data_IF_228036724304
#
_entry.id   IF_228036724304
#
_cell.length_a   1.000
_cell.length_b   1.000
_cell.length_c   1.000
_cell.angle_alpha   90.00
_cell.angle_beta   90.00
_cell.angle_gamma   90.00
#
_symmetry.space_group_name_H-M   'P 1'
#
loop_
_entity.id
_entity.type
_entity.pdbx_description
1 polymer ?
#
# COMPACT_ATOMS: atom_id res chain seq x y z
N UNK A 1 10.23 27.53 3.88
CA UNK A 1 10.91 27.08 5.25
C UNK A 1 11.54 25.62 5.60
N UNK A 2 12.95 26.10 6.08
CA UNK A 2 13.88 24.67 6.39
C UNK A 2 13.18 23.65 6.61
N UNK A 3 13.13 22.66 6.37
CA UNK A 3 12.87 21.17 6.97
C UNK A 3 13.77 21.18 8.26
N UNK A 4 13.06 20.39 9.70
CA UNK A 4 14.25 20.67 10.49
C UNK A 4 14.92 19.41 10.18
N UNK A 5 16.58 19.91 10.51
CA UNK A 5 17.31 18.82 10.36
C UNK A 5 17.40 18.09 11.83
N UNK A 6 16.65 16.53 11.33
CA UNK A 6 16.61 15.13 12.74
C UNK A 6 18.47 15.58 12.50
N UNK A 7 18.59 15.78 14.14
CA UNK A 7 20.03 15.35 14.39
C UNK A 7 19.82 13.80 14.99
N UNK A 8 19.69 12.98 14.02
CA UNK A 8 19.65 11.61 14.76
C UNK A 8 20.73 11.40 16.03
N UNK A 9 20.23 11.69 17.17
CA UNK A 9 21.27 11.24 18.36
C UNK A 9 20.96 9.90 18.16
N UNK A 10 21.93 9.09 17.68
CA UNK A 10 22.61 7.70 17.90
C UNK A 10 23.04 7.39 19.60
N UNK A 11 21.83 7.26 20.19
CA UNK A 11 22.17 6.97 21.63
C UNK A 11 22.04 5.02 21.33
N UNK A 12 23.89 5.02 20.92
CA UNK A 12 24.29 3.42 21.40
C UNK A 12 23.93 3.37 22.66
N UNK A 13 22.65 2.16 22.67
CA UNK A 13 22.11 1.62 23.66
C UNK A 13 23.65 0.70 24.52
N UNK A 14 24.22 0.94 24.75
CA UNK A 14 25.26 -0.18 25.57
C UNK A 14 24.73 -1.27 26.41
N UNK A 15 24.58 -1.89 25.89
CA UNK A 15 24.15 -3.33 27.02
C UNK A 15 25.52 -3.57 27.87
N UNK A 16 25.01 -2.87 29.19
CA UNK A 16 25.64 -2.84 30.43
C UNK A 16 25.25 -4.13 31.07
N UNK A 17 26.08 -5.19 30.64
CA UNK A 17 26.08 -6.20 31.37
C UNK A 17 26.34 -6.32 32.99
N UNK A 18 25.08 -5.82 33.75
CA UNK A 18 25.51 -5.82 35.07
C UNK A 18 26.26 -7.19 35.55
N UNK A 19 27.13 -6.70 35.93
CA UNK A 19 28.07 -7.73 36.48
C UNK A 19 28.65 -6.91 37.70
N UNK A 20 28.28 -7.39 39.08
CA UNK A 20 29.08 -6.74 40.14
C UNK A 20 30.05 -5.95 40.60
N UNK A 21 30.58 -5.32 41.70
CA UNK A 21 31.42 -4.94 41.79
C UNK A 21 32.70 -6.22 42.18
N UNK A 22 33.30 -5.89 41.80
CA UNK A 22 34.13 -7.23 41.87
C UNK A 22 35.10 -7.22 40.82
N UNK A 23 36.37 -7.03 40.83
CA UNK A 23 37.81 -6.40 40.29
C UNK A 23 37.64 -6.56 38.66
N UNK A 24 38.20 -5.47 37.92
CA UNK A 24 38.14 -5.19 36.63
C UNK A 24 39.15 -6.37 36.11
N UNK A 25 39.45 -7.36 35.58
CA UNK A 25 40.07 -8.25 35.29
C UNK A 25 40.68 -7.15 33.79
N UNK A 26 41.57 -7.16 33.56
CA UNK A 26 42.37 -6.37 32.46
C UNK A 26 42.17 -6.99 31.15
N UNK A 27 41.58 -5.51 30.54
CA UNK A 27 40.89 -5.99 29.38
C UNK A 27 40.38 -5.01 28.19
N UNK A 28 39.26 -5.68 27.29
CA UNK A 28 38.55 -4.83 26.17
C UNK A 28 37.19 -4.69 27.13
N UNK A 29 36.68 -3.43 27.79
CA UNK A 29 35.24 -3.40 28.60
C UNK A 29 34.06 -2.86 27.42
N UNK A 30 34.24 -2.31 26.38
CA UNK A 30 32.92 -1.95 25.77
C UNK A 30 33.66 -1.65 24.26
N UNK A 31 32.62 -1.96 22.64
CA UNK A 31 33.68 -1.43 21.89
C UNK A 31 32.79 -1.60 20.93
N UNK A 32 32.40 0.10 20.28
CA UNK A 32 31.15 0.10 19.31
C UNK A 32 31.53 0.42 17.76
N UNK A 33 31.24 0.38 17.18
CA UNK A 33 31.56 1.34 15.78
C UNK A 33 31.21 2.36 15.56
N UNK A 34 31.18 3.66 15.36
CA UNK A 34 30.88 5.20 15.63
C UNK A 34 30.86 5.99 14.31
N UNK A 35 30.50 7.19 14.52
CA UNK A 35 31.22 8.08 13.35
C UNK A 35 30.31 7.95 12.80
N UNK A 36 30.68 8.87 11.63
CA UNK A 36 29.40 9.37 10.24
C UNK A 36 29.38 7.99 9.56
N UNK A 37 30.20 7.20 9.49
CA UNK A 37 29.73 5.98 8.77
C UNK A 37 28.49 5.27 9.28
N UNK A 38 28.30 5.21 10.42
CA UNK A 38 27.45 4.61 11.37
C UNK A 38 26.45 5.09 10.98
N UNK A 39 25.75 3.95 10.33
CA UNK A 39 24.15 4.31 9.22
C UNK A 39 23.03 4.19 10.14
N UNK A 40 22.85 3.11 11.21
CA UNK A 40 22.04 2.85 11.85
C UNK A 40 21.91 1.57 12.99
N UNK A 41 21.23 1.49 13.81
CA UNK A 41 21.22 -0.28 14.78
C UNK A 41 19.40 -0.89 14.39
N UNK A 42 19.67 -1.62 13.76
CA UNK A 42 18.18 -2.63 13.68
C UNK A 42 18.38 -3.95 14.08
N UNK A 43 17.61 -4.35 15.22
CA UNK A 43 17.86 -5.78 15.82
C UNK A 43 19.27 -6.19 16.23
N UNK A 44 19.68 -5.31 17.07
CA UNK A 44 20.84 -5.52 17.34
C UNK A 44 22.03 -6.05 16.37
N UNK A 45 21.94 -5.13 14.74
CA UNK A 45 22.68 -5.90 14.21
C UNK A 45 22.90 -3.83 13.71
N UNK A 46 24.64 -3.67 13.50
CA UNK A 46 25.27 -2.46 13.26
C UNK A 46 25.31 -2.15 11.65
N UNK A 47 24.89 -1.37 11.13
CA UNK A 47 24.95 -1.17 9.93
C UNK A 47 25.98 0.45 9.24
N UNK A 48 27.21 0.20 8.89
CA UNK A 48 27.80 1.11 8.19
C UNK A 48 27.91 1.52 6.80
N UNK A 49 28.05 2.73 6.51
CA UNK A 49 28.41 2.86 5.48
C UNK A 49 28.92 2.88 4.52
N UNK A 50 29.43 2.06 3.26
CA UNK A 50 30.65 1.85 2.45
C UNK A 50 31.05 2.86 1.91
N UNK A 51 32.72 3.00 1.63
CA UNK A 51 33.08 4.48 1.65
C UNK A 51 33.29 5.44 2.11
N UNK A 52 32.64 5.35 3.82
CA UNK A 52 32.69 6.79 5.05
C UNK A 52 33.67 6.27 5.96
N UNK A 53 34.78 6.60 6.03
CA UNK A 53 35.11 6.26 7.08
C UNK A 53 34.47 6.14 8.78
N UNK A 54 34.70 4.79 9.32
CA UNK A 54 34.17 4.64 10.68
C UNK A 54 35.21 4.98 11.57
N UNK A 55 34.69 5.22 12.66
CA UNK A 55 35.25 5.76 14.48
C UNK A 55 34.89 4.42 14.79
N UNK A 56 36.31 3.46 15.58
CA UNK A 56 36.01 2.90 17.01
C UNK A 56 36.11 3.11 17.64
N UNK A 57 34.93 3.46 18.84
CA UNK A 57 35.42 3.46 20.07
C UNK A 57 35.51 2.62 20.82
N UNK A 58 36.52 2.64 22.16
CA UNK A 58 37.02 1.53 22.71
C UNK A 58 37.10 2.14 24.30
N UNK A 59 36.72 1.36 25.51
CA UNK A 59 36.90 1.39 26.92
C UNK A 59 38.02 0.52 27.22
N UNK A 60 39.42 0.54 27.39
CA UNK A 60 39.97 -0.58 28.22
C UNK A 60 40.80 -0.28 29.35
N UNK A 61 40.71 -1.26 30.02
CA UNK A 61 41.36 -1.15 31.56
C UNK A 61 42.34 -2.12 31.43
N UNK A 62 43.23 -1.52 32.95
CA UNK A 62 44.53 -2.37 33.15
C UNK A 62 44.12 -3.43 34.01
N UNK A 63 45.22 -4.02 34.58
CA UNK A 63 45.22 -4.99 35.54
C UNK A 63 45.62 -4.52 37.18
N UNK A 64 45.02 -5.35 38.16
CA UNK A 64 45.28 -4.22 39.42
C UNK A 64 47.40 -4.42 39.44
N UNK A 65 47.71 -3.81 39.72
CA UNK A 65 49.50 -3.96 40.22
C UNK A 65 49.70 -3.92 41.75
N UNK A 66 50.67 -4.25 42.25
CA UNK A 66 51.25 -4.51 43.63
C UNK A 66 51.84 -2.73 43.59
N UNK A 67 51.76 -1.89 43.09
CA UNK A 67 52.66 -0.28 43.27
C UNK A 67 51.87 0.44 41.74
N UNK A 68 51.27 1.62 42.70
CA UNK A 68 50.73 2.82 42.34
C UNK A 68 51.79 3.73 41.27
N UNK A 69 52.48 3.57 41.32
CA UNK A 69 53.93 4.34 40.46
C UNK A 69 54.34 3.37 39.17
N UNK A 70 53.98 2.34 38.86
CA UNK A 70 54.46 1.75 37.52
C UNK A 70 53.16 2.26 36.47
N UNK A 71 54.05 3.24 35.38
CA UNK A 71 53.13 3.21 34.00
C UNK A 71 53.80 2.60 32.95
N UNK A 72 52.63 1.83 32.71
CA UNK A 72 52.84 1.16 31.53
C UNK A 72 52.35 1.20 30.14
N UNK A 73 53.07 1.04 29.29
CA UNK A 73 52.97 1.02 27.65
C UNK A 73 52.21 0.53 27.29
N UNK A 74 51.10 0.65 26.80
CA UNK A 74 49.78 -0.31 26.25
C UNK A 74 49.56 0.61 24.73
N UNK A 75 49.26 -0.47 23.53
CA UNK A 75 48.50 -0.32 22.44
C UNK A 75 47.15 -0.77 22.21
N UNK A 76 46.17 -0.27 21.29
CA UNK A 76 45.21 -0.66 21.31
C UNK A 76 44.93 -0.47 19.61
N UNK A 77 44.99 -1.60 18.65
CA UNK A 77 44.89 -1.88 17.53
C UNK A 77 43.53 -2.26 16.94
N UNK A 78 43.32 -2.00 15.73
CA UNK A 78 41.61 -2.49 15.10
C UNK A 78 42.03 -3.14 13.42
N UNK A 79 41.86 -4.38 13.36
CA UNK A 79 41.65 -5.03 12.05
C UNK A 79 40.30 -5.42 11.88
N UNK A 80 40.23 -5.47 10.65
CA UNK A 80 39.30 -5.99 9.74
C UNK A 80 39.51 -7.74 9.55
N UNK A 81 38.06 -8.55 10.08
CA UNK A 81 38.65 -9.59 9.75
C UNK A 81 38.11 -10.02 8.35
N UNK A 82 37.13 -10.04 7.52
CA UNK A 82 36.73 -10.04 6.02
C UNK A 82 37.98 -10.56 5.38
N UNK A 83 39.38 -10.30 5.23
CA UNK A 83 40.95 -11.36 4.95
C UNK A 83 40.88 -12.71 5.05
N UNK A 84 40.70 -13.49 4.71
CA UNK A 84 41.31 -14.56 5.11
C UNK A 84 42.22 -15.06 6.16
N UNK A 85 43.24 -14.03 6.52
CA UNK A 85 44.06 -14.21 7.12
C UNK A 85 44.09 -12.87 8.36
N UNK A 86 43.67 -13.64 9.58
CA UNK A 86 44.23 -12.66 10.49
C UNK A 86 45.03 -13.43 11.38
N UNK A 87 46.12 -13.29 11.22
CA UNK A 87 47.73 -13.69 12.10
C UNK A 87 47.91 -12.42 13.29
N UNK A 88 48.32 -12.27 14.04
CA UNK A 88 49.01 -11.51 15.04
C UNK A 88 50.19 -10.63 14.27
N UNK A 89 50.40 -10.55 13.05
CA UNK A 89 51.03 -9.76 12.16
C UNK A 89 50.38 -8.69 11.11
N UNK A 90 49.04 -9.06 11.19
CA UNK A 90 48.72 -8.06 9.75
C UNK A 90 48.49 -6.49 10.21
N UNK A 91 48.68 -5.44 9.23
CA UNK A 91 48.53 -4.13 9.53
C UNK A 91 47.63 -3.87 9.77
N UNK A 92 47.44 -3.55 11.31
CA UNK A 92 46.03 -2.86 11.83
C UNK A 92 45.84 -1.54 10.92
N UNK A 93 44.65 -1.63 10.63
CA UNK A 93 43.79 -0.25 9.52
C UNK A 93 43.99 0.95 11.07
N UNK A 94 44.17 0.70 11.97
CA UNK A 94 44.17 1.98 12.96
C UNK A 94 44.83 1.84 14.18
N UNK A 95 45.58 2.08 15.13
CA UNK A 95 46.15 1.90 15.94
C UNK A 95 46.78 3.44 17.09
N UNK A 96 46.79 3.31 18.33
CA UNK A 96 47.10 4.36 19.57
C UNK A 96 47.64 3.59 20.49
N UNK A 97 48.88 4.28 20.96
CA UNK A 97 49.67 3.57 21.85
C UNK A 97 49.19 5.00 23.18
N UNK A 98 49.08 3.97 24.45
CA UNK A 98 48.58 4.66 25.33
C UNK A 98 49.34 4.26 26.59
N UNK A 99 49.09 5.17 27.81
CA UNK A 99 49.88 4.59 29.13
C UNK A 99 48.63 4.93 30.03
N UNK A 100 48.76 3.57 30.88
CA UNK A 100 47.87 3.87 31.77
C UNK A 100 48.13 3.55 32.96
N UNK A 101 47.62 3.65 34.10
CA UNK A 101 48.14 3.38 35.29
C UNK A 101 47.08 2.18 36.27
N UNK A 102 47.23 1.48 36.93
CA UNK A 102 46.90 0.57 37.92
C UNK A 102 45.13 1.15 38.03
N UNK A 103 44.30 0.33 37.69
CA UNK A 103 42.29 0.82 38.16
C UNK A 103 42.20 1.45 37.12
N UNK A 104 42.64 2.39 36.01
CA UNK A 104 42.53 3.30 34.95
C UNK A 104 41.39 2.69 34.04
N UNK A 105 40.57 3.22 33.66
CA UNK A 105 39.90 3.07 32.53
C UNK A 105 39.59 4.03 31.37
N UNK A 106 39.76 3.86 29.96
CA UNK A 106 40.46 4.86 29.36
C UNK A 106 39.60 4.85 28.23
N UNK A 107 38.75 5.49 27.35
CA UNK A 107 37.85 5.41 26.16
C UNK A 107 38.37 5.81 25.06
N UNK A 108 39.16 5.58 23.73
CA UNK A 108 39.79 5.54 22.79
C UNK A 108 38.88 5.44 21.80
N UNK A 109 38.56 6.74 20.59
CA UNK A 109 38.29 6.57 19.85
C UNK A 109 39.57 6.51 18.22
N UNK A 110 39.37 5.55 17.42
CA UNK A 110 40.08 5.06 16.52
C UNK A 110 39.55 5.44 15.02
N UNK A 111 39.98 6.41 14.55
CA UNK A 111 39.67 6.74 13.07
C UNK A 111 39.65 5.65 12.03
N UNK A 112 39.29 4.93 11.19
CA UNK A 112 39.74 3.86 10.34
C UNK A 112 40.03 4.67 8.56
N UNK A 113 40.75 3.92 8.02
CA UNK A 113 40.95 4.65 6.46
C UNK A 113 39.47 4.52 6.25
N UNK A 114 39.20 5.51 4.91
CA UNK A 114 38.57 5.47 4.21
C UNK A 114 37.95 4.13 3.34
N UNK A 115 38.67 3.38 3.17
CA UNK A 115 38.46 1.97 2.44
C UNK A 115 38.65 0.72 3.40
N UNK A 116 38.47 0.99 4.45
CA UNK A 116 37.85 0.10 5.85
C UNK A 116 36.42 -0.42 5.29
N UNK A 117 35.92 -1.22 5.83
CA UNK A 117 34.41 -1.60 5.37
C UNK A 117 33.71 -1.25 4.13
N UNK A 118 34.63 -1.64 2.91
CA UNK A 118 33.60 -0.60 1.60
C UNK A 118 33.26 -1.81 1.24
N UNK A 119 33.35 -3.02 1.32
CA UNK A 119 32.28 -4.20 0.61
C UNK A 119 31.03 -4.33 0.97
N UNK A 120 30.20 -4.26 0.66
CA UNK A 120 28.73 -4.60 0.93
C UNK A 120 28.69 -5.74 1.81
N UNK A 121 27.64 -6.01 2.65
CA UNK A 121 27.52 -7.12 3.26
C UNK A 121 27.78 -7.50 4.79
N UNK A 122 27.93 -8.96 5.46
CA UNK A 122 28.27 -8.69 6.55
C UNK A 122 30.16 -8.56 6.82
N UNK A 123 30.47 -8.25 7.99
CA UNK A 123 31.97 -8.05 8.07
C UNK A 123 31.74 -7.44 9.63
N UNK A 124 33.61 -7.42 10.13
CA UNK A 124 33.83 -7.60 11.60
C UNK A 124 34.81 -7.03 11.85
N UNK A 125 34.85 -6.02 12.84
CA UNK A 125 36.02 -5.51 13.24
C UNK A 125 36.34 -6.47 15.09
N UNK A 126 37.65 -6.28 15.09
CA UNK A 126 38.19 -6.79 16.35
C UNK A 126 39.30 -5.96 16.62
N UNK A 127 39.10 -5.56 17.77
CA UNK A 127 39.84 -4.61 18.32
C UNK A 127 41.22 -5.62 19.66
N UNK A 128 42.50 -5.42 19.48
CA UNK A 128 43.03 -5.87 20.06
C UNK A 128 43.64 -4.90 20.93
N UNK A 129 43.57 -5.51 22.44
CA UNK A 129 44.47 -4.49 23.64
C UNK A 129 45.63 -5.48 24.13
N UNK A 130 46.95 -4.48 23.36
CA UNK A 130 48.50 -5.40 24.39
C UNK A 130 49.54 -4.49 25.33
N UNK A 131 50.17 -5.36 25.24
CA UNK A 131 50.85 -4.78 26.63
C UNK A 131 52.12 -4.27 25.71
N UNK A 132 53.09 -3.63 26.71
CA UNK A 132 54.25 -2.90 25.55
C UNK A 132 55.18 -4.09 25.23
N UNK A 133 55.23 -5.42 25.53
CA UNK A 133 55.75 -6.49 24.50
C UNK A 133 55.51 -6.50 23.34
N UNK A 134 54.04 -6.33 22.90
CA UNK A 134 53.21 -6.92 22.13
C UNK A 134 52.48 -7.92 22.33
N UNK A 135 52.57 -8.22 23.15
CA UNK A 135 51.34 -9.70 23.71
C UNK A 135 49.81 -9.35 23.57
N UNK A 136 49.03 -9.59 23.16
CA UNK A 136 47.90 -9.55 23.45
C UNK A 136 47.62 -9.99 24.73
N UNK A 137 46.57 -8.83 25.52
CA UNK A 137 46.02 -8.98 27.01
C UNK A 137 44.68 -9.75 26.59
N UNK A 138 43.93 -8.37 26.33
CA UNK A 138 42.37 -9.04 25.59
C UNK A 138 41.90 -8.59 24.10
N UNK A 139 40.91 -9.13 23.74
CA UNK A 139 40.18 -8.41 22.35
C UNK A 139 38.77 -8.38 22.45
N UNK A 140 38.03 -7.52 21.68
CA UNK A 140 36.73 -7.46 21.38
C UNK A 140 36.33 -7.66 20.11
N UNK A 141 35.21 -8.27 19.37
CA UNK A 141 34.51 -8.54 17.92
C UNK A 141 33.44 -7.53 17.96
N UNK A 142 33.70 -7.12 16.78
CA UNK A 142 32.19 -5.96 16.28
C UNK A 142 31.43 -6.63 15.16
N UNK A 143 30.28 -6.88 15.37
CA UNK A 143 30.08 -7.21 13.73
C UNK A 143 29.04 -6.34 13.25
N UNK A 144 29.30 -5.95 11.76
CA UNK A 144 28.61 -5.05 11.08
C UNK A 144 27.53 -5.53 10.22
N UNK A 145 27.25 -4.88 9.90
CA UNK A 145 26.55 -4.96 7.90
C UNK A 145 27.15 -3.51 7.05
N UNK A 146 27.80 -4.01 6.02
CA UNK A 146 28.11 -2.66 5.25
C UNK A 146 27.25 -2.30 4.34
N UNK A 147 26.60 -1.19 4.00
CA UNK A 147 25.63 -1.04 3.22
C UNK A 147 25.69 -0.07 2.28
N UNK A 148 25.67 -0.15 0.48
CA UNK A 148 25.80 1.09 -0.36
C UNK A 148 24.44 2.41 0.05
N UNK A 149 24.75 3.48 0.00
CA UNK A 149 23.94 4.62 0.07
C UNK A 149 22.50 4.88 -0.70
N UNK A 150 23.38 4.12 -2.48
CA UNK A 150 22.47 4.17 -3.29
C UNK A 150 22.33 2.64 -3.86
N UNK A 151 22.12 1.77 -2.75
CA UNK A 151 21.88 0.40 -2.92
C UNK A 151 20.18 0.75 -2.63
N UNK A 152 19.57 0.04 -3.24
CA UNK A 152 18.52 -0.81 -3.18
C UNK A 152 18.32 -1.98 -2.14
N UNK A 153 17.66 -2.07 -0.76
CA UNK A 153 18.09 -3.62 -0.10
C UNK A 153 17.03 -4.65 -0.49
N UNK A 154 15.54 -4.46 -0.21
CA UNK A 154 14.62 -5.13 -0.32
C UNK A 154 14.06 -5.15 -1.99
N UNK A 155 14.68 -4.06 -2.30
CA UNK A 155 14.13 -4.13 -4.10
C UNK A 155 12.73 -3.31 -4.59
N UNK A 156 12.25 -2.30 -3.49
CA UNK A 156 11.22 -1.61 -3.55
C UNK A 156 11.35 0.00 -4.58
N UNK A 157 12.48 0.06 -4.93
CA UNK A 157 12.83 1.07 -5.23
C UNK A 157 13.52 2.38 -4.88
N UNK A 158 13.28 2.21 -3.41
CA UNK A 158 13.91 3.19 -2.63
C UNK A 158 15.09 2.72 -2.27
N UNK A 159 16.34 4.07 -1.86
CA UNK A 159 17.76 3.94 -1.92
C UNK A 159 17.89 3.34 -0.56
N UNK A 160 18.72 2.78 0.26
CA UNK A 160 19.01 2.51 1.76
C UNK A 160 19.25 3.69 2.21
N UNK A 161 19.70 5.03 2.00
CA UNK A 161 19.63 6.42 2.63
C UNK A 161 18.50 7.16 2.12
N UNK A 162 17.14 6.75 1.70
CA UNK A 162 15.99 7.31 2.04
C UNK A 162 15.58 6.58 2.86
N UNK A 163 15.56 5.76 3.12
CA UNK A 163 14.66 4.86 4.40
C UNK A 163 15.33 4.90 5.68
N UNK A 164 17.03 4.86 5.93
CA UNK A 164 17.87 5.35 6.62
C UNK A 164 17.54 6.39 7.10
N UNK A 165 16.32 5.88 8.59
CA UNK A 165 16.33 7.75 9.26
C UNK A 165 14.81 8.44 8.45
N UNK A 166 14.53 7.62 7.65
CA UNK A 166 13.33 7.87 6.96
C UNK A 166 11.49 7.36 7.73
N UNK A 167 10.93 7.18 6.80
CA UNK A 167 9.64 6.04 7.64
C UNK A 167 9.27 4.97 7.12
N UNK A 168 10.17 4.41 5.98
CA UNK A 168 10.24 3.03 6.22
C UNK A 168 11.33 2.36 6.53
N UNK A 169 11.11 0.70 6.63
CA UNK A 169 12.18 0.13 7.03
C UNK A 169 12.80 -0.20 5.65
N UNK A 170 13.95 -0.11 5.62
CA UNK A 170 14.97 -0.52 3.91
C UNK A 170 15.53 -1.92 3.93
N UNK A 171 14.69 -2.64 4.75
CA UNK A 171 14.67 -4.26 4.60
C UNK A 171 13.55 -5.05 4.58
N UNK A 172 11.94 -3.66 4.38
CA UNK A 172 10.75 -4.66 4.19
C UNK A 172 10.26 -4.05 2.66
N UNK A 173 9.76 -3.81 1.84
CA UNK A 173 9.43 -3.66 0.71
C UNK A 173 8.06 -3.16 0.69
N UNK A 174 7.09 -3.25 1.71
CA UNK A 174 6.01 -2.75 2.27
C UNK A 174 5.87 -3.04 3.44
N UNK A 175 5.84 -1.52 3.96
CA UNK A 175 6.07 -1.04 5.58
C UNK A 175 5.13 -1.53 6.45
N UNK A 176 3.91 -1.62 5.56
CA UNK A 176 2.36 -1.40 6.40
C UNK A 176 1.84 -2.55 6.21
N UNK A 177 2.13 -3.39 4.85
CA UNK A 177 1.90 -4.85 4.40
C UNK A 177 0.43 -4.34 3.74
N UNK A 178 0.18 -3.41 3.19
CA UNK A 178 -1.27 -3.58 2.18
C UNK A 178 -0.79 -4.11 0.61
N UNK A 179 0.04 -4.53 0.55
CA UNK A 179 0.50 -4.87 -0.95
C UNK A 179 0.44 -4.58 -1.65
N UNK A 180 0.94 -2.79 -1.93
CA UNK A 180 1.89 -2.01 -2.10
C UNK A 180 3.19 -1.40 -2.02
N UNK A 181 4.09 -1.44 -2.49
CA UNK A 181 5.46 -1.59 -1.85
C UNK A 181 5.53 -0.04 -2.03
N UNK A 182 6.59 0.56 -0.99
CA UNK A 182 6.97 1.47 0.01
C UNK A 182 7.22 2.54 -1.60
N UNK A 183 8.10 1.90 -2.31
CA UNK A 183 8.67 2.88 -3.43
C UNK A 183 7.85 3.39 -4.30
N UNK A 184 6.94 2.46 -4.99
CA UNK A 184 5.87 2.91 -5.99
C UNK A 184 4.96 3.97 -5.17
N UNK A 185 5.18 3.45 -3.73
CA UNK A 185 3.89 4.92 -3.00
C UNK A 185 4.17 6.33 -3.01
N UNK A 186 5.74 6.06 -2.78
CA UNK A 186 6.32 7.12 -2.39
C UNK A 186 6.68 8.41 -3.75
N UNK A 187 6.91 7.06 -5.09
CA UNK A 187 7.33 7.95 -6.22
C UNK A 187 6.05 8.32 -7.13
N UNK A 188 5.19 7.06 -7.09
CA UNK A 188 3.81 7.28 -8.21
C UNK A 188 2.67 7.62 -7.69
N UNK A 189 2.26 7.03 -6.42
CA UNK A 189 0.96 7.03 -6.10
C UNK A 189 0.66 8.20 -5.33
N UNK A 190 1.96 8.63 -4.49
CA UNK A 190 1.41 9.61 -3.46
C UNK A 190 0.69 9.28 -2.08
N UNK A 191 0.69 7.77 -2.03
CA UNK A 191 0.09 7.41 -0.72
C UNK A 191 1.16 7.26 0.87
N UNK A 192 0.30 7.23 1.58
CA UNK A 192 1.98 7.33 2.73
C UNK A 192 1.95 5.53 3.15
N UNK A 193 3.38 5.43 2.78
CA UNK A 193 4.10 3.78 3.10
C UNK A 193 4.10 3.28 4.37
N UNK A 194 3.31 4.10 5.06
CA UNK A 194 3.33 3.65 6.67
C UNK A 194 1.86 3.41 7.69
N UNK A 195 0.69 3.61 5.78
CA UNK A 195 -0.92 3.67 6.72
C UNK A 195 -1.06 2.36 5.02
N UNK A 196 -1.76 1.71 5.34
CA UNK A 196 -2.69 1.30 4.58
C UNK A 196 -3.65 1.76 3.68
N UNK A 197 -4.45 2.37 4.08
CA UNK A 197 -5.27 3.24 4.26
C UNK A 197 -5.11 4.60 4.26
N UNK A 198 -5.05 5.30 3.42
CA UNK A 198 -3.52 6.83 3.26
C UNK A 198 -5.07 7.89 3.42
N UNK A 199 -6.32 7.80 2.59
CA UNK A 199 -7.46 8.97 2.95
C UNK A 199 -8.39 8.41 4.07
N UNK A 200 -7.90 7.54 4.64
CA UNK A 200 -9.03 7.09 5.87
C UNK A 200 -10.70 6.63 5.75
N UNK A 201 -10.63 6.14 4.21
CA UNK A 201 -12.14 5.82 3.75
C UNK A 201 -12.43 4.03 4.34
N UNK A 202 -11.34 3.61 4.66
CA UNK A 202 -11.43 2.27 5.23
C UNK A 202 -11.13 1.13 3.82
N UNK A 203 -11.35 1.22 2.75
CA UNK A 203 -10.12 0.59 1.69
C UNK A 203 -8.71 1.08 1.83
N UNK A 204 -7.93 -0.42 1.76
CA UNK A 204 -6.18 -0.02 1.77
C UNK A 204 -6.12 0.47 0.40
N UNK A 205 -5.14 0.85 -0.15
CA UNK A 205 -4.55 1.53 -0.85
C UNK A 205 -4.66 0.61 -2.31
N UNK A 206 -3.75 -0.01 -2.02
CA UNK A 206 -3.85 -0.98 -2.72
C UNK A 206 -4.79 -1.70 -3.36
N UNK A 207 -5.99 -2.11 -2.88
CA UNK A 207 -7.44 -2.64 -3.08
C UNK A 207 -7.61 -1.06 -4.28
N UNK A 208 -7.70 -0.26 -3.42
CA UNK A 208 -8.09 1.44 -4.64
C UNK A 208 -7.63 1.39 -5.53
N UNK A 209 -6.37 1.00 -6.20
CA UNK A 209 -5.81 0.90 -7.35
C UNK A 209 -6.14 -0.21 -8.06
N UNK A 210 -6.91 -1.45 -7.67
CA UNK A 210 -7.15 -2.71 -8.05
C UNK A 210 -8.71 -2.27 -8.88
N UNK A 211 -9.46 -1.72 -8.04
CA UNK A 211 -10.67 -0.79 -8.75
C UNK A 211 -11.09 -0.09 -9.52
N UNK A 212 -10.05 0.81 -9.16
CA UNK A 212 -10.16 1.72 -10.60
C UNK A 212 -10.23 3.10 -9.39
N UNK A 213 -10.38 3.46 -7.96
CA UNK A 213 -10.18 4.16 -7.22
C UNK A 213 -8.96 5.09 -6.75
N UNK A 214 -9.01 6.19 -6.28
CA UNK A 214 -7.91 6.73 -5.83
C UNK A 214 -7.31 6.63 -4.62
N UNK A 215 -6.32 6.34 -4.00
CA UNK A 215 -6.62 5.69 -2.54
C UNK A 215 -5.53 7.45 -1.73
N UNK A 216 -5.99 8.45 -2.10
CA UNK A 216 -5.80 9.79 -1.96
C UNK A 216 -6.79 10.66 -1.71
N UNK A 217 -7.91 10.33 -2.09
CA UNK A 217 -9.19 10.96 -1.97
C UNK A 217 -10.56 9.78 -1.31
N UNK A 218 -11.47 10.28 -0.56
CA UNK A 218 -12.50 9.56 0.23
C UNK A 218 -13.42 8.85 -0.87
N UNK A 219 -13.59 9.99 -1.88
CA UNK A 219 -14.70 9.83 -2.77
C UNK A 219 -14.12 10.53 -4.04
N UNK A 220 -13.56 9.41 -5.43
CA UNK A 220 -12.53 9.27 -5.64
C UNK A 220 -13.32 10.72 -7.43
N UNK A 221 -14.95 10.32 -7.85
CA UNK A 221 -15.51 11.16 -8.53
C UNK A 221 -15.97 12.06 -8.37
N UNK A 222 -16.42 12.31 -6.68
CA UNK A 222 -17.02 13.61 -6.52
C UNK A 222 -18.40 13.76 -6.89
N UNK A 223 -18.98 12.26 -6.82
CA UNK A 223 -20.95 12.49 -6.60
C UNK A 223 -21.12 12.34 -5.33
N UNK A 224 -20.17 12.04 -4.38
CA UNK A 224 -20.52 12.34 -2.75
C UNK A 224 -20.93 11.40 -2.25
N UNK A 225 -20.73 10.25 -2.84
CA UNK A 225 -20.38 8.64 -2.23
C UNK A 225 -19.10 8.39 -2.24
N UNK A 226 -19.50 7.45 -1.31
CA UNK A 226 -17.53 7.34 -0.72
C UNK A 226 -17.18 6.08 -1.12
N UNK A 227 -16.00 5.64 -1.79
CA UNK A 227 -15.18 4.65 -2.60
C UNK A 227 -15.76 3.24 -1.57
N UNK A 228 -15.62 3.16 -0.84
CA UNK A 228 -16.07 2.11 0.45
C UNK A 228 -17.35 2.17 -0.05
N UNK A 229 -17.99 2.65 0.40
CA UNK A 229 -19.84 2.24 -0.04
C UNK A 229 -20.37 2.21 -1.28
N UNK A 230 -19.62 2.62 -2.40
CA UNK A 230 -19.83 2.42 -3.71
C UNK A 230 -19.31 0.63 -4.16
N UNK A 231 -18.14 0.39 -3.31
CA UNK A 231 -17.87 -0.97 -4.02
C UNK A 231 -18.43 -2.08 -3.00
N UNK A 232 -18.80 -1.66 -1.62
CA UNK A 232 -18.65 -2.78 -0.70
C UNK A 232 -20.48 -2.86 -0.64
N UNK A 233 -21.10 -1.62 -0.90
CA UNK A 233 -23.08 -1.59 -0.56
C UNK A 233 -23.80 -1.57 -1.81
N UNK A 234 -23.19 -0.53 -2.87
CA UNK A 234 -23.95 0.03 -3.76
C UNK A 234 -23.23 -0.66 -5.33
N UNK A 235 -23.02 -1.61 -5.36
CA UNK A 235 -22.16 -2.36 -6.98
C UNK A 235 -22.20 -0.99 -7.70
N UNK A 236 -21.68 0.14 -7.48
CA UNK A 236 -21.32 1.33 -8.59
C UNK A 236 -20.00 1.31 -8.68
N UNK A 237 -19.39 2.00 -9.89
CA UNK A 237 -18.14 2.27 -9.78
C UNK A 237 -17.45 3.57 -9.51
N UNK A 238 -16.94 3.44 -8.12
CA UNK A 238 -16.23 4.35 -7.82
C UNK A 238 -15.31 5.85 -8.69
N UNK A 239 -15.04 5.29 -9.74
CA UNK A 239 -14.29 6.41 -10.57
C UNK A 239 -15.25 7.17 -11.93
N UNK A 240 -16.80 6.73 -11.10
CA UNK A 240 -17.68 7.04 -12.29
C UNK A 240 -18.63 7.77 -11.35
N UNK A 241 -19.20 9.35 -11.55
CA UNK A 241 -20.12 9.56 -10.73
C UNK A 241 -21.28 9.37 -11.40
N UNK A 242 -21.78 8.86 -12.75
CA UNK A 242 -23.03 8.17 -13.38
C UNK A 242 -22.00 6.89 -13.81
N UNK A 243 -22.86 5.88 -13.16
CA UNK A 243 -22.28 4.52 -13.45
C UNK A 243 -22.88 4.10 -14.18
N UNK A 244 -24.04 4.21 -14.66
CA UNK A 244 -24.73 3.52 -15.89
C UNK A 244 -25.00 4.47 -17.39
N UNK A 245 -24.94 5.84 -17.13
CA UNK A 245 -24.56 7.25 -18.29
C UNK A 245 -25.76 7.26 -18.97
N UNK A 246 -26.88 7.48 -17.85
CA UNK A 246 -28.18 7.42 -18.28
C UNK A 246 -28.14 9.46 -17.82
N UNK A 247 -27.26 9.68 -17.12
CA UNK A 247 -27.55 11.40 -16.95
C UNK A 247 -27.49 11.80 -15.79
N UNK A 248 -27.91 11.06 -14.32
CA UNK A 248 -28.26 11.20 -13.01
C UNK A 248 -26.70 10.58 -12.39
N UNK A 249 -26.27 11.51 -11.15
CA UNK A 249 -25.62 10.85 -10.53
C UNK A 249 -25.82 9.88 -9.77
N UNK A 250 -24.77 8.91 -9.45
CA UNK A 250 -25.54 7.79 -8.47
C UNK A 250 -25.73 8.17 -7.32
N UNK A 251 -25.41 8.84 -6.17
CA UNK A 251 -25.41 9.62 -4.92
C UNK A 251 -27.24 10.18 -5.71
N UNK A 252 -27.17 10.98 -7.00
CA UNK A 252 -28.67 11.68 -6.98
C UNK A 252 -29.64 10.42 -7.28
N UNK A 253 -29.60 9.19 -7.64
CA UNK A 253 -30.11 8.27 -7.69
C UNK A 253 -30.63 7.66 -6.66
N UNK A 254 -29.86 7.32 -5.73
CA UNK A 254 -30.24 7.08 -4.62
C UNK A 254 -31.40 7.85 -3.91
N UNK A 255 -31.20 9.14 -4.11
CA UNK A 255 -31.87 10.14 -3.19
C UNK A 255 -33.63 10.07 -3.99
N UNK A 256 -33.90 9.99 -5.37
CA UNK A 256 -34.36 9.55 -6.22
C UNK A 256 -35.35 8.15 -6.20
N UNK A 257 -34.63 7.16 -5.37
CA UNK A 257 -35.21 5.83 -5.16
C UNK A 257 -34.69 4.83 -6.67
N UNK A 258 -34.32 5.20 -7.23
CA UNK A 258 -33.92 4.79 -8.92
C UNK A 258 -32.34 3.65 -8.52
N UNK A 259 -32.42 3.07 -9.32
CA UNK A 259 -30.95 2.06 -9.39
C UNK A 259 -29.94 2.38 -10.05
N UNK A 260 -28.64 2.84 -9.39
CA UNK A 260 -27.80 3.46 -10.29
C UNK A 260 -26.81 2.79 -11.02
N UNK A 261 -27.28 1.65 -11.25
CA UNK A 261 -26.73 0.22 -12.40
C UNK A 261 -27.99 0.17 -13.53
N UNK A 262 -29.13 1.14 -13.48
CA UNK A 262 -29.96 0.51 -14.67
C UNK A 262 -30.50 1.64 -15.18
N UNK A 263 -30.21 1.93 -16.49
CA UNK A 263 -30.57 3.48 -17.02
C UNK A 263 -31.80 3.91 -16.78
N UNK A 264 -32.58 2.53 -16.63
CA UNK A 264 -33.89 2.86 -17.07
C UNK A 264 -34.69 1.91 -16.11
N UNK A 265 -34.99 2.49 -15.14
CA UNK A 265 -34.99 1.49 -13.53
C UNK A 265 -36.50 1.03 -13.33
N UNK A 266 -38.09 1.41 -13.86
CA UNK A 266 -39.08 0.59 -14.11
C UNK A 266 -38.97 -0.03 -15.40
N UNK A 267 -38.32 0.02 -16.24
CA UNK A 267 -37.81 -0.62 -17.81
C UNK A 267 -39.04 0.01 -18.77
N UNK A 268 -39.92 0.92 -18.69
CA UNK A 268 -40.63 1.14 -19.53
C UNK A 268 -40.26 2.28 -20.70
N UNK A 269 -39.27 2.69 -21.17
CA UNK A 269 -38.21 2.85 -22.29
C UNK A 269 -38.09 3.92 -22.13
N UNK A 270 -38.25 4.84 -20.94
CA UNK A 270 -37.70 6.15 -21.33
C UNK A 270 -36.19 6.07 -19.87
N UNK A 271 -35.53 6.78 -19.89
CA UNK A 271 -34.09 6.98 -19.15
C UNK A 271 -34.55 7.60 -17.93
N UNK A 272 -34.20 7.44 -16.95
CA UNK A 272 -34.39 8.29 -15.37
C UNK A 272 -34.20 9.43 -15.04
N UNK A 273 -33.00 9.39 -15.86
CA UNK A 273 -32.63 11.20 -16.25
C UNK A 273 -33.58 11.97 -17.26
N UNK A 274 -34.23 10.91 -18.44
CA UNK A 274 -35.62 11.54 -19.59
C UNK A 274 -36.74 12.13 -18.50
N UNK A 275 -37.01 11.25 -17.87
CA UNK A 275 -38.39 11.48 -17.18
C UNK A 275 -38.38 12.12 -16.43
N UNK A 276 -37.28 12.28 -15.35
CA UNK A 276 -37.48 13.63 -14.73
C UNK A 276 -37.46 14.95 -15.49
N UNK A 277 -37.02 14.69 -16.89
CA UNK A 277 -37.70 16.42 -18.00
C UNK A 277 -38.55 16.58 -18.42
N UNK A 278 -39.19 15.08 -18.41
CA UNK A 278 -40.54 14.93 -18.70
C UNK A 278 -41.80 15.32 -17.83
N UNK A 279 -41.76 15.04 -16.47
CA UNK A 279 -41.84 15.12 -15.11
C UNK A 279 -43.06 13.79 -15.05
N UNK A 280 -42.23 12.60 -15.33
CA UNK A 280 -42.53 11.26 -15.21
C UNK A 280 -42.34 10.84 -14.05
N UNK A 281 -42.69 9.84 -12.91
CA UNK A 281 -41.77 9.03 -12.26
C UNK A 281 -40.59 7.85 -12.80
N UNK A 282 -39.35 7.96 -12.26
CA UNK A 282 -38.97 7.16 -13.24
C UNK A 282 -39.31 5.79 -12.12
N UNK A 283 -40.12 5.41 -11.81
CA UNK A 283 -40.21 4.07 -10.92
C UNK A 283 -40.99 3.56 -10.76
N UNK A 284 -42.46 4.22 -11.89
CA UNK A 284 -43.25 4.54 -12.02
C UNK A 284 -43.77 3.94 -13.34
N UNK A 285 -43.82 2.65 -14.22
CA UNK A 285 -43.82 2.66 -15.78
C UNK A 285 -45.33 2.96 -16.32
N UNK A 286 -45.97 3.93 -15.43
CA UNK A 286 -47.25 4.37 -15.74
C UNK A 286 -47.96 5.81 -15.40
N UNK A 287 -47.06 6.76 -15.38
CA UNK A 287 -47.35 8.17 -14.41
C UNK A 287 -48.55 8.21 -14.12
N UNK A 288 -49.66 8.53 -15.58
CA UNK A 288 -51.14 8.97 -14.86
C UNK A 288 -51.96 7.64 -14.77
N UNK A 289 -51.27 6.39 -14.65
CA UNK A 289 -52.15 4.91 -14.50
C UNK A 289 -53.44 5.07 -15.20
N UNK A 290 -53.40 5.44 -16.82
CA UNK A 290 -53.99 5.12 -17.28
C UNK A 290 -54.09 3.16 -18.45
N UNK A 291 -52.93 2.68 -18.28
CA UNK A 291 -52.25 1.26 -18.63
C UNK A 291 -51.31 1.80 -19.79
N UNK A 292 -51.12 2.73 -20.14
CA UNK A 292 -50.35 2.92 -21.13
C UNK A 292 -48.69 2.82 -20.46
N UNK A 293 -47.22 2.60 -20.80
CA UNK A 293 -46.30 3.51 -20.24
C UNK A 293 -46.15 4.31 -20.68
N UNK A 294 -45.15 5.23 -19.97
CA UNK A 294 -45.05 6.59 -20.42
C UNK A 294 -43.89 6.28 -21.52
N UNK A 295 -42.72 5.78 -21.36
CA UNK A 295 -41.97 5.46 -22.67
C UNK A 295 -42.88 5.21 -24.10
N UNK A 296 -44.15 4.22 -24.24
CA UNK A 296 -45.06 3.97 -25.25
C UNK A 296 -45.86 5.68 -25.77
N UNK A 297 -46.06 6.18 -24.76
CA UNK A 297 -46.86 7.14 -24.99
C UNK A 297 -46.46 8.06 -25.91
N UNK A 298 -44.83 8.33 -25.17
CA UNK A 298 -44.00 9.73 -26.57
C UNK A 298 -43.62 8.41 -27.68
N UNK A 299 -43.16 7.35 -27.30
CA UNK A 299 -42.05 7.09 -28.74
C UNK A 299 -43.43 6.45 -30.07
N UNK A 300 -44.48 5.93 -29.53
CA UNK A 300 -45.49 5.31 -30.06
C UNK A 300 -46.99 5.80 -30.42
N UNK A 301 -47.57 6.67 -29.25
CA UNK A 301 -48.93 7.09 -29.68
C UNK A 301 -48.69 8.58 -29.50
N UNK A 302 -47.87 9.18 -29.07
CA UNK A 302 -47.55 10.80 -29.60
C UNK A 302 -48.99 11.12 -28.48
N UNK A 303 -49.19 10.51 -27.50
CA UNK A 303 -50.05 11.07 -26.21
C UNK A 303 -48.88 11.69 -24.93
N UNK A 304 -49.76 12.32 -23.86
CA UNK A 304 -49.09 12.84 -23.05
C UNK A 304 -49.12 12.20 -21.81
N UNK A 305 -47.88 11.68 -21.32
CA UNK A 305 -47.59 10.66 -20.27
C UNK A 305 -47.78 11.02 -19.20
N UNK A 306 -48.83 12.41 -18.82
CA UNK A 306 -49.02 13.02 -17.42
C UNK A 306 -50.76 12.91 -17.52
N UNK A 307 -51.19 12.70 -18.40
CA UNK A 307 -52.55 13.35 -19.03
C UNK A 307 -53.20 11.79 -19.53
N UNK A 308 -54.08 11.26 -17.98
CA UNK A 308 -54.64 9.96 -18.94
C UNK A 308 -55.63 10.15 -19.88
N UNK A 309 -56.09 11.15 -20.45
CA UNK A 309 -56.90 11.49 -21.57
C UNK A 309 -56.63 12.61 -22.71
N UNK A 310 -55.11 12.75 -23.10
CA UNK A 310 -54.75 13.66 -23.94
C UNK A 310 -55.38 14.45 -24.74
N UNK A 311 -56.53 13.45 -25.04
CA UNK A 311 -57.65 14.90 -26.63
C UNK A 311 -58.63 15.40 -25.25
N UNK A 312 -59.15 14.75 -24.43
CA UNK A 312 -60.30 15.22 -23.72
C UNK A 312 -61.56 14.63 -24.07
N UNK A 313 -61.59 13.44 -24.58
CA UNK A 313 -62.80 13.04 -25.23
C UNK A 313 -63.16 11.75 -24.32
N UNK A 314 -63.27 11.31 -23.61
CA UNK A 314 -63.48 10.81 -22.23
C UNK A 314 -63.25 9.04 -22.45
N UNK A 315 -62.28 8.65 -23.57
CA UNK A 315 -62.03 7.78 -23.59
C UNK A 315 -60.16 7.94 -23.12
N UNK A 316 -59.43 7.13 -22.13
CA UNK A 316 -57.64 7.28 -21.93
C UNK A 316 -57.08 6.44 -23.09
N UNK A 317 -56.28 6.94 -22.78
CA UNK A 317 -54.99 7.07 -23.86
C UNK A 317 -54.59 5.69 -24.31
N UNK A 318 -54.36 4.74 -22.94
CA UNK A 318 -54.28 3.25 -22.76
C UNK A 318 -56.07 2.79 -23.43
N UNK A 319 -56.89 2.78 -23.08
CA UNK A 319 -58.04 2.51 -23.41
C UNK A 319 -58.05 2.18 -25.04
N UNK A 320 -57.83 3.57 -25.66
CA UNK A 320 -58.04 3.88 -27.13
C UNK A 320 -56.76 3.05 -28.02
N UNK A 321 -55.67 2.49 -27.09
CA UNK A 321 -54.95 1.88 -27.24
C UNK A 321 -55.01 0.56 -27.20
N UNK A 322 -55.83 -0.04 -26.93
CA UNK A 322 -56.42 -1.21 -26.47
C UNK A 322 -55.72 -1.81 -25.04
N UNK A 323 -55.25 -1.04 -24.35
CA UNK A 323 -54.47 -1.23 -23.23
C UNK A 323 -55.34 -0.81 -21.69
N UNK A 324 -56.43 -1.27 -21.73
CA UNK A 324 -56.85 -0.52 -20.46
C UNK A 324 -56.39 -1.24 -19.08
N UNK A 325 -56.54 0.24 -18.46
CA UNK A 325 -55.89 0.31 -16.70
C UNK A 325 -56.43 -1.28 -15.84
N UNK A 326 -55.59 -1.94 -15.61
CA UNK A 326 -55.43 -2.84 -14.36
C UNK A 326 -57.17 -2.58 -13.77
N UNK A 327 -58.34 -3.51 -14.01
CA UNK A 327 -59.18 -3.29 -12.80
C UNK A 327 -59.12 -2.84 -11.46
N UNK A 328 -59.18 -2.09 -10.94
CA UNK A 328 -58.65 -2.18 -9.71
C UNK A 328 -59.74 -3.05 -8.92
N UNK A 329 -59.08 -4.16 -8.31
CA UNK A 329 -59.61 -5.27 -7.61
C UNK A 329 -58.68 -6.55 -7.16
N UNK A 330 -57.37 -6.75 -7.74
CA UNK A 330 -56.79 -7.90 -7.75
C UNK A 330 -55.20 -7.37 -6.43
N UNK A 331 -55.90 -7.55 -5.06
CA UNK A 331 -54.30 -7.50 -4.47
C UNK A 331 -53.73 -8.39 -4.19
N UNK A 332 -52.20 -8.65 -4.98
CA UNK A 332 -51.58 -9.26 -4.28
C UNK A 332 -50.86 -10.14 -5.46
N UNK A 333 -50.03 -9.76 -5.90
CA UNK A 333 -48.15 -10.93 -6.17
C UNK A 333 -47.59 -10.03 -6.89
N UNK A 334 -46.09 -9.20 -6.01
CA UNK A 334 -45.46 -8.83 -6.68
C UNK A 334 -44.20 -9.70 -7.43
N UNK A 335 -44.94 -9.92 -9.06
CA UNK A 335 -44.05 -10.52 -10.24
C UNK A 335 -44.37 -9.97 -11.08
N UNK A 336 -43.73 -9.14 -11.92
CA UNK A 336 -43.78 -8.54 -13.26
C UNK A 336 -44.36 -9.77 -14.16
N UNK A 337 -45.43 -8.84 -14.73
CA UNK A 337 -46.34 -10.21 -15.73
C UNK A 337 -45.73 -10.28 -16.84
N UNK A 338 -44.80 -11.04 -16.74
CA UNK A 338 -43.66 -11.29 -17.85
C UNK A 338 -44.03 -13.12 -17.92
N UNK A 339 -45.59 -13.20 -18.29
CA UNK A 339 -45.28 -14.66 -19.07
C UNK A 339 -47.08 -14.48 -19.64
N UNK A 340 -47.64 -13.90 -20.10
CA UNK A 340 -48.86 -14.32 -21.53
C UNK A 340 -48.87 -13.43 -22.82
N UNK A 341 -47.39 -12.97 -22.84
CA UNK A 341 -47.83 -12.39 -24.19
C UNK A 341 -48.02 -12.72 -25.65
N UNK A 342 -48.97 -12.70 -26.39
CA UNK A 342 -49.50 -13.73 -27.30
C UNK A 342 -49.24 -12.67 -28.37
N UNK A 343 -48.04 -12.72 -29.18
CA UNK A 343 -47.95 -11.90 -30.16
C UNK A 343 -48.31 -12.24 -31.36
N UNK A 344 -49.35 -11.15 -32.24
CA UNK A 344 -49.79 -11.34 -33.26
C UNK A 344 -49.23 -11.53 -34.29
N UNK A 345 -48.96 -12.65 -34.97
CA UNK A 345 -48.35 -13.29 -36.41
C UNK A 345 -49.25 -12.46 -37.42
N UNK A 346 -48.08 -11.07 -37.78
CA UNK A 346 -48.69 -10.66 -38.62
C UNK A 346 -47.72 -10.21 -39.53
N UNK A 347 -46.61 -10.05 -40.59
CA UNK A 347 -46.15 -10.12 -41.32
C UNK A 347 -45.78 -11.20 -42.60
N UNK A 348 -46.81 -11.24 -43.38
CA UNK A 348 -46.86 -11.84 -44.31
C UNK A 348 -46.24 -10.85 -45.61
N UNK A 349 -45.31 -10.55 -46.00
CA UNK A 349 -45.33 -10.78 -47.97
C UNK A 349 -43.83 -10.36 -48.28
N UNK A 350 -42.51 -11.27 -47.84
CA UNK A 350 -42.30 -11.69 -49.01
C UNK A 350 -41.29 -10.69 -49.84
N UNK A 351 -40.27 -10.77 -49.40
CA UNK A 351 -38.82 -10.49 -50.59
C UNK A 351 -38.06 -11.84 -50.31
N UNK A 352 -37.76 -12.49 -51.03
CA UNK A 352 -36.72 -13.71 -51.06
C UNK A 352 -35.70 -13.11 -51.82
N UNK A 353 -33.59 -12.63 -51.48
CA UNK A 353 -32.89 -12.87 -52.19
C UNK A 353 -32.19 -13.59 -50.85
N UNK A 354 -30.82 -14.37 -51.29
CA UNK A 354 -30.42 -15.34 -50.54
C UNK A 354 -28.61 -14.50 -50.57
N UNK A 355 -27.89 -14.69 -49.35
CA UNK A 355 -26.30 -14.99 -49.27
C UNK A 355 -26.30 -14.99 -48.53
N UNK A 356 -25.47 -16.35 -47.98
CA UNK A 356 -24.29 -16.80 -47.14
C UNK A 356 -23.23 -15.92 -46.39
N UNK A 357 -23.08 -16.88 -45.21
CA UNK A 357 -21.76 -16.91 -44.95
C UNK A 357 -21.57 -16.80 -43.07
N UNK A 358 -21.10 -17.64 -42.56
CA UNK A 358 -19.96 -18.13 -41.22
C UNK A 358 -20.76 -17.51 -40.10
N UNK A 359 -21.29 -18.23 -39.31
CA UNK A 359 -20.62 -18.80 -38.18
C UNK A 359 -19.42 -18.76 -37.47
N UNK A 360 -19.95 -18.12 -36.17
CA UNK A 360 -18.65 -18.25 -35.20
C UNK A 360 -19.59 -17.40 -33.73
N UNK A 361 -19.84 -19.03 -33.18
CA UNK A 361 -20.14 -19.05 -31.81
C UNK A 361 -18.71 -19.17 -31.17
N UNK A 362 -19.21 -18.26 -30.15
CA UNK A 362 -17.99 -18.61 -28.41
C UNK A 362 -18.57 -19.18 -27.80
N UNK A 363 -18.41 -20.27 -26.64
CA UNK A 363 -19.39 -20.42 -25.56
C UNK A 363 -18.39 -20.47 -24.77
N UNK A 364 -18.42 -19.62 -23.49
CA UNK A 364 -18.23 -19.87 -22.22
C UNK A 364 -18.42 -20.53 -21.09
N UNK A 365 -17.48 -21.12 -20.97
CA UNK A 365 -17.81 -23.01 -20.41
C UNK A 365 -17.36 -22.55 -19.25
N UNK A 366 -18.38 -22.88 -18.14
CA UNK A 366 -17.70 -23.59 -16.79
C UNK A 366 -18.82 -24.48 -16.20
N UNK A 367 -18.42 -25.63 -15.68
CA UNK A 367 -18.71 -26.82 -14.61
C UNK A 367 -17.58 -27.43 -14.54
N UNK A 368 -17.08 -27.39 -13.07
CA UNK A 368 -16.43 -28.43 -12.38
C UNK A 368 -16.09 -30.02 -13.06
N UNK A 369 -15.29 -30.16 -12.62
CA UNK A 369 -15.70 -31.84 -11.46
C UNK A 369 -14.06 -31.70 -10.79
N UNK A 370 -14.33 -33.13 -10.02
CA UNK A 370 -13.62 -33.45 -8.51
C UNK A 370 -12.51 -34.23 -8.71
N UNK A 371 -11.72 -34.47 -8.11
CA UNK A 371 -10.33 -35.68 -7.61
C UNK A 371 -10.60 -36.96 -8.06
N UNK A 372 -10.31 -37.31 -8.51
CA UNK A 372 -9.59 -39.37 -8.00
C UNK A 372 -8.43 -39.49 -8.35
N UNK A 373 -7.80 -40.42 -7.23
CA UNK A 373 -6.38 -40.92 -7.08
C UNK A 373 -6.54 -42.61 -7.57
N UNK A 374 -5.04 -42.43 -8.58
CA UNK A 374 -4.17 -43.56 -7.71
C UNK A 374 -2.46 -43.50 -9.32
#
# INVERSE_FOLDING_TARGET
MNPPRAVVLLLALAIALSGGAGAVDAGVLETAVTGPAAATTVDGTQYVWAGEAPDVTTTVATPVFEDERDYRHYSVRVTETRDEHVGPGDEALASKSIVLREVDEQTLTLTLPDDALDKPGPDSVVVGFYDATGALIDSSEVTVTVLRKTSDRDGDGLQNSQEIGGPTDFRDPDTDDDGLEDGPEVTKFGTDPTRKDTDGDGIDDARELRVGSDPTEVDTDGDGLDDRREIEELPTDPALADTDGDGLDDRRELDLGTDPTEPDTDDDGLKDAQELELGTDPTDPDTDGDGLPDGWELERFGTDPLTADTDGDGVTDGQAAGHPPAASGESGDGQPAASNWSFPDSLESGWVVPVTGLVGAIAIRRVFEWATFR
#
